data_IF_068681883922
#
_entry.id   IF_068681883922
#
_cell.length_a   1.000
_cell.length_b   1.000
_cell.length_c   1.000
_cell.angle_alpha   90.00
_cell.angle_beta   90.00
_cell.angle_gamma   90.00
#
_symmetry.space_group_name_H-M   'P 1'
#
loop_
_entity.id
_entity.type
_entity.pdbx_description
1 polymer ?
#
# COMPACT_ATOMS: atom_id res chain seq x y z
N UNK A 1 2.07 -1.04 -6.30
CA UNK A 1 0.89 -0.93 -6.65
C UNK A 1 -0.26 -1.86 -6.55
N UNK A 2 -1.19 -1.79 -5.75
CA UNK A 2 -1.83 -2.91 -4.89
C UNK A 2 -3.12 -3.73 -6.03
N UNK A 3 -3.09 -2.87 -7.24
CA UNK A 3 -4.07 -3.38 -8.62
C UNK A 3 -2.93 -3.03 -9.94
N UNK A 4 -2.59 -4.52 -10.34
CA UNK A 4 -2.15 -3.86 -12.11
C UNK A 4 -3.49 -4.10 -12.45
N UNK A 5 -3.20 -3.22 -13.87
CA UNK A 5 -4.24 -3.15 -15.31
C UNK A 5 -4.11 -4.45 -15.45
N UNK A 6 -5.21 -5.34 -15.91
CA UNK A 6 -6.38 -4.97 -15.68
C UNK A 6 -6.35 -5.37 -13.88
N UNK A 7 -7.54 -4.87 -13.28
CA UNK A 7 -7.98 -5.55 -12.12
C UNK A 7 -8.20 -6.99 -11.85
N UNK A 8 -8.10 -8.22 -10.89
CA UNK A 8 -8.68 -9.44 -10.40
C UNK A 8 -9.45 -8.71 -9.53
N UNK A 9 -10.87 -8.62 -10.11
CA UNK A 9 -12.00 -8.65 -8.94
C UNK A 9 -11.83 -9.57 -7.84
N UNK A 10 -11.99 -10.80 -8.31
CA UNK A 10 -12.22 -11.90 -7.45
C UNK A 10 -10.71 -11.99 -6.45
N UNK A 11 -9.54 -11.62 -6.57
CA UNK A 11 -8.39 -11.63 -5.89
C UNK A 11 -8.90 -10.16 -4.66
N UNK A 12 -9.14 -9.21 -5.69
CA UNK A 12 -9.83 -7.71 -5.22
C UNK A 12 -11.01 -7.96 -3.80
N UNK A 13 -11.90 -8.90 -4.19
CA UNK A 13 -13.10 -8.94 -3.25
C UNK A 13 -12.33 -9.83 -2.08
N UNK A 14 -12.06 -10.64 -2.39
CA UNK A 14 -11.25 -11.89 -1.04
C UNK A 14 -9.87 -10.96 -0.22
N UNK A 15 -9.55 -9.98 -0.64
CA UNK A 15 -8.67 -9.36 0.22
C UNK A 15 -9.15 -8.62 1.26
N UNK A 16 -10.61 -8.14 0.84
CA UNK A 16 -11.22 -7.69 2.45
C UNK A 16 -11.80 -8.18 3.29
N UNK A 17 -11.16 -10.05 3.29
CA UNK A 17 -11.65 -10.84 4.42
C UNK A 17 -10.25 -10.94 4.91
N UNK A 18 -9.10 -10.95 3.82
CA UNK A 18 -8.09 -11.08 4.65
C UNK A 18 -7.49 -12.68 4.75
N UNK A 19 -8.25 -13.68 4.08
CA UNK A 19 -7.89 -15.07 3.65
C UNK A 19 -6.68 -14.83 2.95
N UNK A 20 -6.52 -14.45 1.91
CA UNK A 20 -5.29 -14.32 0.86
C UNK A 20 -3.95 -13.95 1.52
N UNK A 21 -4.11 -12.96 2.46
CA UNK A 21 -3.10 -12.36 3.09
C UNK A 21 -2.18 -13.52 4.03
N UNK A 22 -3.66 -14.20 4.93
CA UNK A 22 -3.29 -15.14 5.81
C UNK A 22 -2.38 -16.65 5.11
N UNK A 23 -3.29 -16.84 4.17
CA UNK A 23 -3.00 -18.15 3.31
C UNK A 23 -1.45 -18.03 2.77
N UNK A 24 -1.19 -16.89 2.01
CA UNK A 24 0.34 -16.18 1.26
C UNK A 24 1.33 -16.17 2.85
N UNK A 25 0.98 -14.90 3.47
CA UNK A 25 1.75 -14.79 5.13
C UNK A 25 2.17 -16.31 5.72
N UNK A 26 1.60 -16.07 6.33
CA UNK A 26 1.65 -17.82 7.24
C UNK A 26 2.55 -18.38 7.16
N UNK A 27 2.48 -19.08 5.65
CA UNK A 27 3.77 -20.13 5.52
C UNK A 27 5.27 -19.52 4.96
N UNK A 28 4.77 -18.25 4.46
CA UNK A 28 6.28 -17.67 4.26
C UNK A 28 6.96 -16.95 5.48
N UNK A 29 5.85 -16.65 6.61
CA UNK A 29 6.60 -15.81 7.80
C UNK A 29 7.15 -17.81 8.85
N UNK A 30 6.87 -18.98 8.27
CA UNK A 30 7.43 -20.01 9.07
C UNK A 30 8.09 -20.31 8.53
N UNK A 31 8.43 -20.39 7.09
CA UNK A 31 9.67 -20.30 6.29
C UNK A 31 11.10 -19.83 6.39
N UNK A 32 10.69 -18.67 6.37
CA UNK A 32 11.47 -17.36 7.16
C UNK A 32 11.94 -17.87 8.89
N UNK A 33 10.97 -18.22 9.73
CA UNK A 33 11.83 -18.59 10.89
C UNK A 33 12.48 -19.80 10.27
N UNK A 34 12.57 -20.01 9.89
CA UNK A 34 13.44 -21.89 9.45
C UNK A 34 14.56 -21.40 8.54
N UNK A 35 14.78 -20.27 8.82
CA UNK A 35 16.02 -19.53 8.11
C UNK A 35 16.05 -19.87 6.33
N UNK A 36 15.09 -20.14 6.11
CA UNK A 36 14.65 -20.31 4.24
C UNK A 36 14.30 -19.19 3.91
N UNK A 37 15.05 -18.60 2.97
CA UNK A 37 14.05 -17.36 1.77
C UNK A 37 14.46 -18.30 0.57
N UNK A 38 13.41 -17.37 -0.22
CA UNK A 38 13.16 -18.07 -1.50
C UNK A 38 13.79 -16.66 -2.51
N UNK A 39 14.17 -17.24 -3.64
CA UNK A 39 14.96 -17.14 -5.07
C UNK A 39 14.31 -15.65 -5.16
N UNK A 40 13.03 -15.33 -4.80
CA UNK A 40 12.38 -13.81 -5.60
C UNK A 40 12.80 -13.06 -4.48
N UNK A 41 12.80 -13.67 -3.12
CA UNK A 41 13.23 -12.28 -1.60
C UNK A 41 14.49 -12.66 -1.61
N UNK A 42 15.61 -13.33 -2.27
CA UNK A 42 16.56 -12.70 -2.35
C UNK A 42 16.90 -11.95 -3.38
N UNK A 43 16.36 -11.51 -4.16
CA UNK A 43 16.56 -10.98 -5.56
C UNK A 43 16.34 -8.87 -4.84
N UNK A 44 16.04 -8.83 -3.41
CA UNK A 44 15.63 -7.69 -3.44
C UNK A 44 15.81 -7.71 -1.85
N UNK A 45 16.21 -8.54 -1.01
CA UNK A 45 17.29 -8.50 0.49
C UNK A 45 18.36 -8.82 0.26
N UNK A 46 18.78 -7.73 0.58
CA UNK A 46 20.85 -7.86 0.50
C UNK A 46 21.21 -8.75 1.56
N UNK A 47 22.28 -9.43 0.59
CA UNK A 47 22.69 -10.81 1.60
C UNK A 47 22.97 -10.40 3.04
N UNK A 48 23.93 -9.22 3.19
CA UNK A 48 23.81 -8.47 4.75
C UNK A 48 22.64 -8.51 5.27
N UNK A 49 21.75 -8.33 5.18
CA UNK A 49 20.03 -7.97 5.90
C UNK A 49 19.60 -9.08 6.20
N UNK A 50 19.63 -10.39 4.99
CA UNK A 50 18.61 -11.59 5.15
C UNK A 50 19.26 -12.68 6.15
N UNK A 51 19.58 -12.35 7.70
CA UNK A 51 19.43 -12.41 8.88
C UNK A 51 18.09 -11.78 9.18
N UNK A 52 18.48 -10.68 9.76
CA UNK A 52 17.71 -9.60 10.43
C UNK A 52 15.92 -10.22 9.84
N UNK A 53 15.59 -10.69 7.92
CA UNK A 53 14.27 -11.03 8.23
C UNK A 53 14.32 -12.47 8.85
N UNK A 54 14.85 -13.18 9.06
CA UNK A 54 14.85 -14.68 9.69
C UNK A 54 14.38 -14.31 11.39
N UNK A 55 15.71 -13.45 11.66
CA UNK A 55 14.97 -12.96 13.45
C UNK A 55 13.91 -12.00 13.36
N UNK A 56 13.33 -11.48 12.40
CA UNK A 56 12.42 -10.79 12.41
C UNK A 56 11.03 -12.02 12.96
N UNK A 57 11.58 -12.58 11.22
CA UNK A 57 10.51 -14.15 11.34
C UNK A 57 10.63 -14.82 12.58
N UNK A 58 11.41 -15.11 13.36
CA UNK A 58 11.36 -16.13 14.64
C UNK A 58 10.82 -15.07 15.78
N UNK A 59 10.73 -14.13 16.02
CA UNK A 59 10.32 -13.18 16.56
C UNK A 59 8.78 -13.34 16.93
N UNK A 60 8.07 -12.83 15.20
CA UNK A 60 7.26 -12.97 14.82
C UNK A 60 5.99 -14.27 15.17
N UNK A 61 6.96 -15.67 14.99
CA UNK A 61 6.63 -16.54 15.43
C UNK A 61 5.98 -17.01 16.69
N UNK A 62 6.99 -16.24 18.27
CA UNK A 62 7.37 -16.59 19.23
C UNK A 62 6.05 -15.76 19.97
N UNK A 63 5.78 -14.70 19.22
CA UNK A 63 4.76 -13.39 19.39
C UNK A 63 2.94 -14.50 19.19
N UNK A 64 3.21 -15.42 18.22
CA UNK A 64 1.99 -16.18 17.60
C UNK A 64 1.88 -17.20 18.41
N UNK A 65 3.07 -18.19 18.83
CA UNK A 65 2.70 -18.93 20.05
C UNK A 65 2.21 -18.55 21.10
N UNK A 66 3.10 -17.72 21.52
CA UNK A 66 2.59 -16.75 22.89
C UNK A 66 1.16 -16.44 23.34
N UNK A 67 0.57 -15.50 22.09
CA UNK A 67 -0.50 -15.77 22.03
C UNK A 67 -1.48 -16.91 22.27
N UNK A 68 -1.28 -17.71 21.50
CA UNK A 68 -2.03 -19.01 21.24
C UNK A 68 -2.03 -19.65 22.86
N UNK A 69 -0.81 -19.43 23.27
CA UNK A 69 -0.62 -20.19 25.00
C UNK A 69 -1.23 -19.46 25.93
N UNK A 70 -0.88 -17.86 25.74
CA UNK A 70 -2.51 -17.03 26.57
C UNK A 70 -3.68 -17.15 26.53
N UNK A 71 -4.39 -17.48 25.12
CA UNK A 71 -5.34 -17.89 25.06
C UNK A 71 -6.25 -19.18 25.47
N UNK A 72 -5.30 -20.39 25.65
CA UNK A 72 -5.06 -21.63 26.21
C UNK A 72 -5.38 -21.21 27.96
N UNK A 73 -4.39 -20.63 28.22
CA UNK A 73 -4.18 -20.43 29.58
C UNK A 73 -5.05 -19.15 30.14
N UNK A 74 -5.55 -18.81 29.58
CA UNK A 74 -6.62 -17.84 29.98
C UNK A 74 -8.43 -18.29 29.85
N UNK A 75 -8.12 -19.31 29.44
CA UNK A 75 -9.38 -19.86 28.28
C UNK A 75 -10.50 -18.77 27.90
N UNK A 76 -9.92 -17.92 27.02
CA UNK A 76 -10.23 -16.50 26.53
C UNK A 76 -9.82 -16.65 24.94
N UNK A 77 -10.58 -15.77 24.52
CA UNK A 77 -10.61 -15.45 22.96
C UNK A 77 -9.71 -14.06 22.85
N UNK A 78 -9.53 -13.53 24.06
CA UNK A 78 -9.09 -12.00 23.66
C UNK A 78 -8.02 -12.11 23.28
N UNK A 79 -6.95 -13.23 23.94
CA UNK A 79 -5.72 -12.63 23.08
C UNK A 79 -5.18 -12.56 21.38
N UNK A 80 -6.58 -13.76 21.00
CA UNK A 80 -6.38 -13.88 19.35
C UNK A 80 -6.97 -12.37 19.07
N UNK A 81 -8.28 -12.08 19.91
CA UNK A 81 -8.46 -10.78 19.03
C UNK A 81 -7.73 -9.72 19.12
N UNK A 82 -6.53 -9.88 19.63
CA UNK A 82 -5.76 -8.36 20.05
C UNK A 82 -4.73 -8.93 19.00
N UNK A 83 -4.43 -10.42 18.63
CA UNK A 83 -3.13 -10.67 18.10
C UNK A 83 -3.63 -11.52 17.34
N UNK A 84 -2.91 -11.34 15.69
CA UNK A 84 -3.49 -11.92 14.75
C UNK A 84 -5.08 -12.20 13.92
N UNK A 85 -5.49 -12.10 14.91
CA UNK A 85 -7.51 -12.20 13.79
C UNK A 85 -8.14 -10.59 13.55
N UNK A 86 -7.34 -9.67 14.09
CA UNK A 86 -7.37 -8.14 13.72
C UNK A 86 -6.87 -8.47 12.20
N UNK A 87 -6.18 -9.03 11.59
CA UNK A 87 -5.77 -9.01 9.96
C UNK A 87 -6.81 -9.80 9.30
N UNK A 88 -7.66 -10.56 9.66
CA UNK A 88 -9.01 -11.45 9.20
C UNK A 88 -9.79 -10.14 9.16
N UNK A 89 -10.63 -9.62 10.30
CA UNK A 89 -12.01 -8.95 10.80
C UNK A 89 -11.54 -7.51 10.21
N UNK A 90 -10.31 -7.04 10.54
CA UNK A 90 -9.87 -5.33 10.31
C UNK A 90 -9.56 -5.13 9.21
N UNK A 91 -9.36 -5.68 7.87
CA UNK A 91 -8.43 -5.78 6.88
C UNK A 91 -9.06 -4.90 5.70
N UNK A 92 -10.22 -5.03 5.75
CA UNK A 92 -11.47 -4.74 4.62
C UNK A 92 -11.13 -2.75 4.73
N UNK A 93 -11.03 -2.38 6.04
CA UNK A 93 -10.59 -0.49 5.80
C UNK A 93 -9.39 -0.56 5.03
N UNK A 94 -8.35 -0.94 5.24
CA UNK A 94 -7.25 -0.56 4.93
C UNK A 94 -7.20 -1.17 2.91
N UNK A 95 -8.01 -2.29 2.66
CA UNK A 95 -8.26 -2.59 1.38
C UNK A 95 -8.83 -1.70 1.04
N UNK A 96 -9.96 -0.92 1.20
CA UNK A 96 -11.16 0.14 0.76
C UNK A 96 -10.28 1.55 0.28
N UNK A 97 -9.36 1.72 1.66
CA UNK A 97 -8.51 2.89 1.11
C UNK A 97 -7.27 2.86 0.63
N UNK A 98 -6.61 1.67 -0.13
CA UNK A 98 -5.50 1.50 -0.23
C UNK A 98 -6.04 1.25 -1.94
N UNK A 99 -7.02 0.54 -2.23
CA UNK A 99 -7.84 0.62 -3.47
C UNK A 99 -7.68 2.03 -3.90
N UNK A 100 -8.47 2.69 -3.30
CA UNK A 100 -8.51 4.48 -3.33
C UNK A 100 -7.46 5.26 -3.75
N UNK A 101 -6.41 4.91 -3.19
CA UNK A 101 -5.33 5.62 -3.68
C UNK A 101 -4.84 5.16 -4.46
N UNK A 102 -4.71 4.06 -5.58
CA UNK A 102 -3.84 3.86 -6.92
C UNK A 102 -4.86 3.67 -8.20
N UNK A 103 -5.96 3.06 -7.90
CA UNK A 103 -6.77 2.62 -8.60
C UNK A 103 -7.46 3.26 -9.88
N UNK A 104 -6.90 3.33 -11.13
CA UNK A 104 -7.44 3.42 -12.16
C UNK A 104 -6.50 4.88 -12.53
N UNK A 105 -5.34 5.07 -12.13
CA UNK A 105 -4.41 5.95 -12.46
C UNK A 105 -3.27 5.37 -13.11
N UNK A 106 -2.21 6.01 -13.53
CA UNK A 106 -1.24 5.18 -14.39
C UNK A 106 -0.11 4.19 -13.90
N UNK A 107 0.53 3.49 -14.09
CA UNK A 107 1.30 1.99 -13.32
C UNK A 107 2.13 2.79 -14.02
N UNK A 108 3.33 2.50 -13.64
CA UNK A 108 5.05 2.53 -14.43
C UNK A 108 5.54 4.19 -14.65
N UNK A 109 4.72 5.19 -13.88
CA UNK A 109 5.34 6.68 -13.91
C UNK A 109 6.18 6.57 -12.81
N UNK A 110 7.14 7.41 -13.29
CA UNK A 110 7.95 7.91 -12.11
C UNK A 110 7.42 8.96 -10.79
N UNK A 111 6.63 9.80 -11.76
CA UNK A 111 6.38 11.07 -11.31
C UNK A 111 5.07 10.40 -10.04
N UNK A 112 5.18 10.44 -8.83
CA UNK A 112 4.43 9.78 -7.81
C UNK A 112 2.82 10.53 -7.72
N UNK A 113 2.54 11.91 -8.38
CA UNK A 113 1.85 12.47 -8.56
C UNK A 113 0.60 11.86 -9.67
N UNK A 114 1.18 11.23 -10.70
CA UNK A 114 0.38 11.02 -11.75
C UNK A 114 -0.13 9.63 -10.94
N UNK A 115 0.36 8.41 -10.44
CA UNK A 115 -0.07 6.96 -10.10
C UNK A 115 -0.63 6.81 -8.72
N UNK A 116 -0.77 8.25 -7.99
CA UNK A 116 -0.96 8.31 -6.68
C UNK A 116 -2.61 9.30 -6.54
N UNK A 117 -3.13 9.73 -5.33
CA UNK A 117 -4.06 10.48 -5.16
C UNK A 117 -4.17 10.74 -3.79
N UNK A 118 -4.44 11.95 -4.03
CA UNK A 118 -5.56 12.46 -2.45
C UNK A 118 -6.75 12.20 -2.53
N UNK A 119 -7.30 11.86 -1.22
CA UNK A 119 -8.45 11.68 -1.10
C UNK A 119 -9.28 12.42 0.01
N UNK A 120 -10.23 13.20 0.27
CA UNK A 120 -10.86 13.85 1.35
C UNK A 120 -12.02 12.91 2.47
N UNK A 121 -11.58 12.24 3.25
CA UNK A 121 -12.24 11.55 4.35
C UNK A 121 -13.01 12.46 5.27
N UNK A 122 -14.35 11.78 5.62
CA UNK A 122 -14.40 11.98 6.94
C UNK A 122 -13.38 11.48 8.17
N UNK A 123 -14.15 12.14 9.31
CA UNK A 123 -13.18 11.87 10.17
C UNK A 123 -12.85 10.78 10.91
N UNK A 124 -13.55 9.96 11.08
CA UNK A 124 -13.76 8.51 11.58
C UNK A 124 -12.60 7.88 10.75
N UNK A 125 -12.95 7.93 9.15
CA UNK A 125 -11.66 6.85 8.69
C UNK A 125 -10.39 7.88 8.42
N UNK A 126 -9.96 9.26 8.56
CA UNK A 126 -9.09 9.91 8.66
C UNK A 126 -8.56 9.20 9.78
N UNK A 127 -9.07 9.24 10.73
CA UNK A 127 -8.47 8.62 12.61
C UNK A 127 -7.64 7.18 12.20
N UNK A 128 -8.90 6.78 11.39
CA UNK A 128 -8.61 4.48 11.61
C UNK A 128 -7.39 4.54 10.38
N UNK A 129 -7.58 5.70 9.61
CA UNK A 129 -5.97 5.42 8.54
C UNK A 129 -4.97 6.91 8.45
N UNK A 130 -5.00 7.26 9.84
CA UNK A 130 -4.15 8.20 9.99
C UNK A 130 -3.53 9.00 9.39
N UNK A 131 -4.64 10.05 9.16
CA UNK A 131 -4.45 10.98 7.81
C UNK A 131 -3.45 10.46 6.50
N UNK A 132 -3.39 9.17 6.19
CA UNK A 132 -3.08 8.54 4.87
C UNK A 132 -3.40 8.72 3.80
N UNK A 133 -5.08 9.50 3.55
CA UNK A 133 -5.40 9.57 2.67
C UNK A 133 -4.51 10.72 1.85
N UNK A 134 -3.78 11.52 2.15
CA UNK A 134 -2.78 12.32 1.36
C UNK A 134 -1.78 11.71 1.12
N UNK A 135 -1.82 10.94 -0.04
CA UNK A 135 -1.13 9.26 -0.11
C UNK A 135 -0.30 9.80 -1.59
N UNK A 136 -0.92 11.39 -1.83
CA UNK A 136 0.49 11.57 -3.17
C UNK A 136 1.71 12.28 -2.33
N UNK A 137 1.26 13.49 -0.57
CA UNK A 137 1.92 13.67 -0.18
C UNK A 137 3.23 12.64 0.39
N UNK A 138 2.65 11.13 0.52
CA UNK A 138 3.29 10.58 1.41
C UNK A 138 4.44 10.04 0.61
N UNK A 139 3.95 9.17 -0.81
CA UNK A 139 4.97 9.48 -1.82
C UNK A 139 5.63 10.15 -2.62
N UNK A 140 5.66 11.32 -2.30
CA UNK A 140 6.69 12.56 -2.70
C UNK A 140 7.37 12.97 -1.74
N UNK A 141 7.22 12.52 0.01
CA UNK A 141 8.03 12.63 1.32
C UNK A 141 7.74 11.66 1.84
N UNK A 142 7.83 9.99 1.96
CA UNK A 142 7.90 8.90 2.55
C UNK A 142 8.30 9.07 4.17
N UNK A 143 9.48 10.00 3.85
CA UNK A 143 9.59 10.22 5.51
C UNK A 143 8.82 11.40 6.43
N UNK A 144 8.22 11.71 6.03
CA UNK A 144 7.06 13.10 6.33
C UNK A 144 6.09 12.01 7.53
N UNK A 145 5.85 12.03 8.71
CA UNK A 145 4.87 11.40 9.30
C UNK A 145 3.65 11.56 9.01
N UNK A 146 2.57 10.66 9.35
CA UNK A 146 1.29 10.81 8.93
C UNK A 146 0.39 11.48 9.85
N UNK A 147 1.27 12.08 10.79
CA UNK A 147 0.06 13.38 11.36
C UNK A 147 0.87 14.83 10.97
N UNK A 148 1.97 14.65 9.94
CA UNK A 148 1.97 15.86 9.49
C UNK A 148 1.56 16.34 7.78
N UNK A 149 1.07 15.23 7.47
CA UNK A 149 0.98 15.14 6.10
C UNK A 149 -0.54 16.20 5.71
N UNK A 150 -1.08 16.19 6.47
CA UNK A 150 -2.35 17.26 6.48
C UNK A 150 -1.61 19.07 6.30
N UNK A 151 -0.41 19.30 6.78
CA UNK A 151 0.43 20.68 7.01
C UNK A 151 1.17 20.15 5.60
N UNK A 152 2.00 19.58 5.36
CA UNK A 152 2.66 19.20 4.03
C UNK A 152 2.13 19.57 2.59
N UNK A 153 0.26 18.79 3.02
CA UNK A 153 -0.46 19.20 1.82
C UNK A 153 -0.93 20.56 1.36
N UNK A 154 -1.16 21.37 2.76
CA UNK A 154 -1.50 22.68 2.27
C UNK A 154 0.16 23.72 1.79
N UNK A 155 1.18 23.13 2.13
CA UNK A 155 2.72 23.69 1.61
C UNK A 155 2.94 23.47 -0.46
N UNK A 156 2.19 21.87 -0.52
CA UNK A 156 2.76 21.86 -1.75
C UNK A 156 1.50 21.66 -2.62
N UNK A 157 0.27 21.71 -2.34
CA UNK A 157 -1.53 21.73 -2.66
C UNK A 157 -0.65 22.63 -4.41
N UNK A 158 -0.04 23.45 -4.11
CA UNK A 158 0.00 24.22 -5.70
C UNK A 158 0.44 23.23 -6.83
N UNK A 159 1.18 22.56 -6.09
CA UNK A 159 2.21 21.18 -7.36
C UNK A 159 1.34 20.26 -7.18
N UNK A 160 -0.06 19.58 -6.74
CA UNK A 160 -0.11 18.14 -6.79
C UNK A 160 -1.72 18.32 -7.80
N UNK A 161 -2.54 17.44 -8.37
CA UNK A 161 -2.98 17.30 -8.83
C UNK A 161 -4.67 17.54 -7.84
N UNK A 162 -5.63 18.04 -8.18
CA UNK A 162 -7.26 18.04 -7.48
C UNK A 162 -7.40 17.05 -6.78
N UNK A 163 -7.06 17.00 -5.34
CA UNK A 163 -8.01 16.13 -4.77
C UNK A 163 -9.14 15.68 -5.13
N UNK A 164 -9.57 14.42 -4.90
CA UNK A 164 -10.74 13.76 -4.81
C UNK A 164 -11.60 15.05 -3.37
N UNK A 165 -13.31 15.40 -3.35
CA UNK A 165 -13.47 15.94 -2.61
C UNK A 165 -14.59 14.63 -1.51
N UNK A 166 -14.43 13.60 -1.90
CA UNK A 166 -14.84 12.47 -1.13
C UNK A 166 -14.55 10.72 -1.24
N UNK A 167 -14.76 10.37 -0.76
CA UNK A 167 -14.03 8.82 -1.02
C UNK A 167 -15.37 8.11 -2.22
N UNK A 168 -16.89 8.77 -2.19
CA UNK A 168 -17.70 8.66 -2.87
C UNK A 168 -17.49 9.01 -4.13
N UNK A 169 -16.96 10.11 -4.19
CA UNK A 169 -16.18 11.10 -5.88
C UNK A 169 -14.82 9.76 -5.84
N UNK A 170 -14.14 9.63 -5.06
CA UNK A 170 -13.20 9.12 -5.97
C UNK A 170 -13.42 7.30 -6.37
N UNK A 171 -14.27 6.86 -5.88
CA UNK A 171 -15.18 5.66 -6.47
C UNK A 171 -15.76 5.63 -8.04
N UNK A 172 -16.98 6.56 -7.45
CA UNK A 172 -17.52 7.08 -9.21
C UNK A 172 -16.97 7.35 -10.11
N UNK A 173 -15.55 8.56 -10.02
CA UNK A 173 -14.94 8.58 -10.96
C UNK A 173 -14.13 7.32 -11.39
N UNK A 174 -13.68 6.52 -10.45
CA UNK A 174 -13.13 5.32 -11.03
C UNK A 174 -13.69 3.81 -11.87
N UNK A 175 -15.15 4.08 -11.17
CA UNK A 175 -15.59 3.23 -11.88
C UNK A 175 -16.06 2.85 -13.27
N UNK A 176 -16.26 4.20 -14.07
CA UNK A 176 -15.51 3.60 -15.47
C UNK A 176 -14.78 3.51 -16.33
N UNK A 177 -13.51 3.67 -15.56
CA UNK A 177 -12.10 3.73 -16.26
C UNK A 177 -11.75 1.65 -15.73
N UNK A 178 -12.44 1.31 -14.39
CA UNK A 178 -12.32 -0.10 -14.52
C UNK A 178 -12.89 -0.76 -15.49
N UNK A 179 -14.46 -0.31 -15.82
CA UNK A 179 -15.14 -0.97 -16.91
C UNK A 179 -14.26 -0.97 -18.03
N UNK A 180 -13.82 -0.23 -18.38
CA UNK A 180 -12.51 0.06 -19.66
C UNK A 180 -11.48 -0.82 -19.64
N UNK A 181 -11.02 -1.19 -17.84
CA UNK A 181 -9.90 -2.24 -17.78
C UNK A 181 -10.03 -3.30 -17.72
N UNK A 182 -11.31 -3.76 -17.42
CA UNK A 182 -11.82 -5.11 -17.34
C UNK A 182 -12.31 -5.69 -18.56
N UNK A 183 -12.34 -4.62 -19.61
CA UNK A 183 -12.06 -4.83 -20.99
C UNK A 183 -10.88 -4.97 -21.45
N UNK A 184 -9.98 -4.95 -21.01
CA UNK A 184 -8.67 -5.15 -21.56
C UNK A 184 -8.00 -4.13 -22.33
N UNK A 185 -8.49 -2.52 -22.05
CA UNK A 185 -8.36 -1.68 -22.53
C UNK A 185 -6.96 -1.23 -22.09
N UNK A 186 -6.02 -0.27 -22.31
CA UNK A 186 -5.06 -0.06 -22.08
C UNK A 186 -5.71 2.22 -22.03
N UNK A 187 -6.54 1.74 -20.73
CA UNK A 187 -7.06 3.08 -20.45
C UNK A 187 -7.36 3.24 -18.80
N UNK A 188 -6.58 4.59 -18.34
CA UNK A 188 -6.51 5.07 -17.01
C UNK A 188 -7.17 6.52 -16.76
N UNK A 189 -7.41 7.29 -15.61
CA UNK A 189 -7.61 8.48 -15.37
C UNK A 189 -6.38 9.47 -15.78
N UNK A 190 -5.89 10.16 -16.63
CA UNK A 190 -5.24 10.88 -16.39
C UNK A 190 -5.37 12.20 -15.40
N UNK A 191 -4.32 12.43 -15.11
CA UNK A 191 -4.46 13.23 -13.91
C UNK A 191 -3.55 14.80 -14.26
N UNK A 192 -4.20 15.68 -14.64
CA UNK A 192 -3.77 17.11 -14.55
C UNK A 192 -2.76 17.78 -13.45
N UNK A 193 -1.98 18.39 -13.65
CA UNK A 193 -1.24 18.69 -12.70
C UNK A 193 -1.02 20.49 -12.65
N UNK A 194 -1.40 20.90 -11.85
CA UNK A 194 -1.36 22.51 -11.73
C UNK A 194 -0.29 23.31 -12.91
N UNK A 195 -0.68 24.22 -13.61
CA UNK A 195 0.65 25.04 -14.48
C UNK A 195 1.56 25.47 -13.65
N UNK A 196 1.24 25.70 -12.67
CA UNK A 196 2.68 25.91 -11.49
C UNK A 196 3.32 24.85 -10.91
N UNK A 197 2.73 23.14 -11.41
CA UNK A 197 3.43 22.49 -11.16
C UNK A 197 5.29 22.03 -11.77
N UNK A 198 6.43 21.54 -10.56
CA UNK A 198 7.36 21.76 -11.35
C UNK A 198 7.41 20.38 -11.61
N UNK A 199 9.13 20.43 -12.30
CA UNK A 199 9.32 18.75 -12.76
C UNK A 199 9.48 17.99 -11.92
N UNK A 200 8.62 16.69 -11.75
CA UNK A 200 9.35 15.70 -10.73
C UNK A 200 10.31 15.00 -10.71
N UNK A 201 11.22 15.62 -9.88
CA UNK A 201 12.85 15.55 -9.42
C UNK A 201 13.58 15.20 -10.89
N UNK A 202 13.66 16.63 -11.56
CA UNK A 202 14.49 16.63 -12.10
C UNK A 202 15.76 16.22 -12.79
N UNK A 203 16.92 16.04 -12.41
CA UNK A 203 17.74 15.09 -12.05
C UNK A 203 17.68 13.97 -12.13
N UNK A 204 16.53 13.58 -12.19
CA UNK A 204 16.91 11.85 -12.87
C UNK A 204 16.02 11.85 -14.06
N UNK A 205 15.26 13.01 -14.62
CA UNK A 205 14.74 12.85 -16.20
C UNK A 205 15.96 12.63 -17.14
N UNK A 206 17.44 13.25 -16.87
CA UNK A 206 18.48 13.44 -17.30
C UNK A 206 19.31 11.81 -17.44
N UNK A 207 19.24 11.40 -16.33
CA UNK A 207 19.52 10.70 -16.40
C UNK A 207 19.37 8.91 -17.10
N UNK A 208 20.37 8.82 -18.05
CA UNK A 208 20.37 7.55 -19.23
C UNK A 208 20.47 6.05 -18.45
N UNK A 209 19.35 5.47 -17.89
CA UNK A 209 19.00 4.87 -17.34
C UNK A 209 19.70 3.15 -17.91
N UNK A 210 19.84 3.51 -19.73
CA UNK A 210 21.41 2.46 -19.65
C UNK A 210 22.43 2.44 -19.48
N UNK A 211 22.92 3.60 -18.81
CA UNK A 211 24.61 3.78 -18.34
C UNK A 211 24.41 3.66 -16.76
N UNK A 212 23.36 3.89 -15.86
CA UNK A 212 22.94 3.34 -14.96
C UNK A 212 23.26 1.82 -14.50
N UNK A 213 22.46 1.25 -15.30
CA UNK A 213 22.54 -0.54 -15.18
C UNK A 213 23.70 -1.20 -15.70
N UNK A 214 25.08 -0.15 -16.23
CA UNK A 214 26.54 -0.98 -16.37
C UNK A 214 27.48 -0.66 -15.11
N UNK A 215 27.07 -0.50 -14.38
CA UNK A 215 27.43 -0.57 -13.16
C UNK A 215 27.47 -1.58 -11.97
#
# INVERSE_FOLDING_TARGET
IAVMRPPDLIKAALAFTGILDFRYSLPTLVRQAFGKLSDDEKSYIPEMEQHKAVVAARWHMVVYAATIAAAIALKSWIPLVLIGLPRLYGTWHMVMTGLLQHIGLADNVVDHRLNSRTVHMNPVSRFIYWNMNYHVEHHMFPMVPYHALPKLHELIKHDLPKPNPSMWHAYREVWPVLLRQLKYEDYYLKRELPPTARPYRGEFHEVDMATAAAK
#
